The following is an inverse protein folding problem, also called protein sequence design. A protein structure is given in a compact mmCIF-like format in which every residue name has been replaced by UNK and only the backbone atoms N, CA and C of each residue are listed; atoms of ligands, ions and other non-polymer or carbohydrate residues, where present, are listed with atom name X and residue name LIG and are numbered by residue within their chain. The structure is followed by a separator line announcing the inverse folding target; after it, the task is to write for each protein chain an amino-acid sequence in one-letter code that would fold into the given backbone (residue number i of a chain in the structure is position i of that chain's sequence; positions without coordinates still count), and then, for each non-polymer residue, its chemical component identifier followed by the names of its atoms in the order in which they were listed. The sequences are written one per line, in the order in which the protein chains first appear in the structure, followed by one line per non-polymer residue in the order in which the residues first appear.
data_IF_183904219291
#
_entry.id   IF_183904219291
#
_cell.length_a   1.000
_cell.length_b   1.000
_cell.length_c   1.000
_cell.angle_alpha   90.00
_cell.angle_beta   90.00
_cell.angle_gamma   90.00
#
_symmetry.space_group_name_H-M   'P 1'
#
loop_
_entity.id
_entity.type
_entity.pdbx_description
1 polymer ?
#
# COMPACT_ATOMS: atom_id res chain seq x y z
N UNK A 1 -73.99 54.30 -3.28
CA UNK A 1 -73.41 52.84 -4.38
C UNK A 1 -72.84 52.49 -2.85
N UNK A 2 -73.63 51.24 -2.75
CA UNK A 2 -72.92 50.32 -1.91
C UNK A 2 -71.67 49.59 -2.25
N UNK A 3 -70.44 49.15 -1.08
CA UNK A 3 -69.27 49.04 -2.22
C UNK A 3 -69.07 47.31 -1.93
N UNK A 4 -69.04 47.04 -3.07
CA UNK A 4 -69.23 45.45 -3.71
C UNK A 4 -68.13 44.34 -3.31
N UNK A 5 -67.32 44.70 -2.13
CA UNK A 5 -66.50 43.82 -1.61
C UNK A 5 -66.92 43.55 -0.43
N UNK A 6 -68.01 43.61 0.09
CA UNK A 6 -68.62 43.74 1.38
C UNK A 6 -68.95 42.10 1.51
N UNK A 7 -69.19 41.39 0.21
CA UNK A 7 -69.63 40.26 0.17
C UNK A 7 -69.40 39.07 1.02
N UNK A 8 -67.57 39.22 0.69
CA UNK A 8 -66.64 38.32 1.29
C UNK A 8 -67.06 38.40 3.03
N UNK A 9 -67.74 39.15 3.28
CA UNK A 9 -67.79 39.14 5.31
C UNK A 9 -68.15 37.64 5.65
N UNK A 10 -68.46 36.64 5.07
CA UNK A 10 -68.56 35.76 5.53
C UNK A 10 -67.55 34.15 5.77
N UNK A 11 -66.99 34.62 6.42
CA UNK A 11 -66.09 33.02 7.28
C UNK A 11 -67.16 32.15 7.76
N UNK A 12 -67.80 31.58 6.99
CA UNK A 12 -68.71 30.37 7.06
C UNK A 12 -67.75 29.13 7.80
N UNK A 13 -67.14 29.05 8.83
CA UNK A 13 -65.62 28.36 8.99
C UNK A 13 -66.22 27.33 8.30
N UNK A 14 -65.25 26.19 7.88
CA UNK A 14 -65.07 25.78 6.75
C UNK A 14 -65.75 24.41 7.73
N UNK A 15 -65.63 24.25 9.17
CA UNK A 15 -66.73 22.67 9.76
C UNK A 15 -68.35 23.17 9.29
N UNK A 16 -69.02 24.56 9.84
CA UNK A 16 -70.11 25.00 9.51
C UNK A 16 -70.75 24.64 8.29
N UNK A 17 -70.10 24.70 7.31
CA UNK A 17 -70.09 24.38 5.37
C UNK A 17 -69.96 23.11 5.09
N UNK A 18 -69.42 22.19 5.93
CA UNK A 18 -69.42 20.79 5.63
C UNK A 18 -70.51 20.09 6.27
N UNK A 19 -70.70 21.02 7.88
CA UNK A 19 -71.98 20.52 8.65
C UNK A 19 -73.34 20.92 8.15
N UNK A 20 -73.57 22.37 7.17
CA UNK A 20 -74.35 22.08 6.45
C UNK A 20 -74.58 20.93 5.44
N UNK A 21 -73.28 20.93 4.71
CA UNK A 21 -73.34 20.15 3.06
C UNK A 21 -74.14 18.55 3.30
N UNK A 22 -73.43 18.41 5.00
CA UNK A 22 -73.67 16.63 5.41
C UNK A 22 -75.00 16.56 6.04
N UNK A 23 -75.25 17.53 6.65
CA UNK A 23 -76.22 17.15 7.46
C UNK A 23 -75.78 16.15 9.20
N UNK A 24 -74.68 16.93 8.87
CA UNK A 24 -73.94 16.04 10.21
C UNK A 24 -73.38 17.54 11.35
N UNK A 25 -74.04 16.84 12.96
CA UNK A 25 -73.26 18.22 13.81
C UNK A 25 -72.14 18.45 13.52
N UNK A 26 -71.87 20.16 13.77
CA UNK A 26 -70.84 20.99 13.90
C UNK A 26 -69.70 20.23 14.81
N UNK A 27 -69.77 19.47 15.76
CA UNK A 27 -68.98 19.11 16.74
C UNK A 27 -68.43 17.74 16.38
N UNK A 28 -69.58 16.94 15.54
CA UNK A 28 -69.26 15.56 14.82
C UNK A 28 -67.98 15.81 14.03
N UNK A 29 -68.09 17.31 12.93
CA UNK A 29 -67.09 17.53 11.82
C UNK A 29 -66.10 17.42 12.66
N UNK A 30 -65.72 18.37 13.91
CA UNK A 30 -64.53 18.41 14.52
C UNK A 30 -63.88 17.97 14.89
N UNK A 31 -64.47 16.86 15.31
CA UNK A 31 -63.97 15.68 16.02
C UNK A 31 -63.61 15.07 14.66
N UNK A 32 -64.04 14.92 14.13
CA UNK A 32 -63.75 13.80 12.44
C UNK A 32 -61.92 14.57 12.27
N UNK A 33 -62.00 15.68 11.69
CA UNK A 33 -61.05 16.84 11.23
C UNK A 33 -59.81 16.28 12.26
N UNK A 34 -59.93 17.00 13.49
CA UNK A 34 -59.39 16.75 14.71
C UNK A 34 -58.27 15.65 14.50
N UNK A 35 -59.13 14.17 14.59
CA UNK A 35 -58.64 13.11 14.58
C UNK A 35 -57.77 12.58 12.83
N UNK A 36 -58.40 13.15 12.14
CA UNK A 36 -57.34 13.06 10.90
C UNK A 36 -56.12 13.91 10.73
N UNK A 37 -56.24 15.04 11.09
CA UNK A 37 -55.36 15.52 11.37
C UNK A 37 -54.22 15.23 12.71
N UNK A 38 -54.89 14.32 13.77
CA UNK A 38 -53.85 13.55 14.58
C UNK A 38 -53.03 12.48 13.74
N UNK A 39 -53.72 11.63 13.00
CA UNK A 39 -53.19 10.15 12.14
C UNK A 39 -52.65 10.87 10.84
N UNK A 40 -52.79 11.97 10.47
CA UNK A 40 -52.04 12.35 9.44
C UNK A 40 -50.48 13.01 10.50
N UNK A 41 -50.56 13.74 11.17
CA UNK A 41 -48.86 14.16 12.44
C UNK A 41 -48.64 12.75 12.54
N UNK A 42 -49.39 11.99 12.71
CA UNK A 42 -48.58 10.17 13.26
C UNK A 42 -48.09 9.92 12.65
N UNK A 43 -48.76 9.98 11.32
CA UNK A 43 -47.96 9.25 10.29
C UNK A 43 -46.63 9.80 9.52
N UNK A 44 -46.48 10.99 9.52
CA UNK A 44 -45.56 12.08 9.30
C UNK A 44 -43.99 11.50 10.45
N UNK A 45 -44.64 11.38 11.48
CA UNK A 45 -43.88 11.21 12.44
C UNK A 45 -43.10 9.70 12.64
N UNK A 46 -44.11 8.81 12.06
CA UNK A 46 -43.36 7.32 11.83
C UNK A 46 -42.52 7.20 10.52
N UNK A 47 -43.49 8.31 9.60
CA UNK A 47 -42.39 7.87 8.26
C UNK A 47 -40.91 8.64 8.54
N UNK A 48 -40.65 9.59 9.48
CA UNK A 48 -39.15 10.54 9.84
C UNK A 48 -38.47 9.70 10.82
N UNK A 49 -39.12 8.62 11.74
CA UNK A 49 -38.56 7.88 12.48
C UNK A 49 -37.93 6.64 11.89
N UNK A 50 -38.62 6.25 10.81
CA UNK A 50 -37.98 4.88 10.20
C UNK A 50 -37.29 5.33 8.78
N UNK A 51 -36.84 6.84 8.69
CA UNK A 51 -36.32 7.38 7.59
C UNK A 51 -34.51 7.10 8.44
N UNK A 52 -35.02 7.75 9.69
CA UNK A 52 -34.10 7.74 10.85
C UNK A 52 -33.29 6.55 11.37
N UNK A 53 -34.00 5.88 11.12
CA UNK A 53 -32.88 4.04 11.75
C UNK A 53 -32.87 3.60 10.59
N UNK A 54 -33.37 3.52 9.55
CA UNK A 54 -32.85 3.43 8.42
C UNK A 54 -31.32 4.25 7.63
N UNK A 55 -30.86 5.20 7.75
CA UNK A 55 -30.48 5.58 7.75
C UNK A 55 -29.27 5.91 8.38
N UNK A 56 -29.47 4.95 9.93
CA UNK A 56 -28.62 4.74 11.17
C UNK A 56 -27.81 3.80 10.70
N UNK A 57 -28.93 2.47 10.66
CA UNK A 57 -28.44 0.94 9.85
C UNK A 57 -27.57 1.07 8.62
N UNK A 58 -28.07 2.34 7.48
CA UNK A 58 -26.54 1.77 6.07
C UNK A 58 -25.50 2.60 7.18
N UNK A 59 -25.30 3.51 7.91
CA UNK A 59 -24.22 4.52 8.31
C UNK A 59 -23.53 3.42 9.72
N UNK A 60 -23.95 2.57 9.91
CA UNK A 60 -23.08 1.42 10.34
C UNK A 60 -23.04 0.48 9.79
N UNK A 61 -23.52 -0.33 8.68
CA UNK A 61 -23.16 -0.83 7.54
C UNK A 61 -21.87 -0.51 7.20
N UNK A 62 -22.24 0.46 6.87
CA UNK A 62 -21.02 1.24 6.02
C UNK A 62 -19.56 1.41 6.33
N UNK A 63 -19.89 1.73 8.22
CA UNK A 63 -18.67 1.60 8.76
C UNK A 63 -17.85 0.41 8.98
N UNK A 64 -18.95 -0.67 9.42
CA UNK A 64 -18.33 -1.96 9.46
C UNK A 64 -17.75 -2.70 7.84
N UNK A 65 -17.79 -2.49 7.12
CA UNK A 65 -17.63 -2.32 5.88
C UNK A 65 -16.14 -1.88 5.72
N UNK A 66 -16.43 -0.30 5.65
CA UNK A 66 -14.51 0.13 6.05
C UNK A 66 -13.78 -0.60 7.01
N UNK A 67 -14.45 -0.89 8.22
CA UNK A 67 -13.37 -1.34 8.97
C UNK A 67 -13.06 -2.89 8.28
N UNK A 68 -13.97 -3.70 7.80
CA UNK A 68 -13.72 -4.83 7.39
C UNK A 68 -12.60 -4.83 6.21
N UNK A 69 -12.71 -3.49 5.64
CA UNK A 69 -12.18 -3.31 4.54
C UNK A 69 -10.24 -2.94 4.49
N UNK A 70 -10.33 -1.98 5.75
CA UNK A 70 -8.86 -1.71 6.09
C UNK A 70 -8.48 -3.46 6.88
N UNK A 71 -9.23 -4.11 7.37
CA UNK A 71 -8.58 -4.82 8.40
C UNK A 71 -7.82 -6.09 6.85
N UNK A 72 -8.90 -6.13 6.01
CA UNK A 72 -8.04 -7.06 4.93
C UNK A 72 -7.08 -6.44 4.28
N UNK A 73 -6.72 -5.48 3.97
CA UNK A 73 -5.80 -4.52 3.36
C UNK A 73 -4.61 -4.68 4.40
N UNK A 74 -5.04 -4.60 5.74
CA UNK A 74 -3.77 -4.98 6.39
C UNK A 74 -2.81 -6.23 6.45
N UNK A 75 -4.10 -7.00 6.73
CA UNK A 75 -3.95 -8.58 6.25
C UNK A 75 -2.97 -9.33 5.41
N UNK A 76 -3.76 -8.23 3.98
CA UNK A 76 -3.02 -8.23 2.63
C UNK A 76 -1.16 -8.33 3.12
N UNK A 77 -1.26 -6.85 3.42
CA UNK A 77 0.17 -6.22 3.93
C UNK A 77 1.37 -7.47 4.36
N UNK A 78 0.32 -7.58 5.96
CA UNK A 78 1.70 -8.62 6.40
C UNK A 78 1.57 -10.32 5.93
N UNK A 79 0.71 -10.77 4.83
CA UNK A 79 0.91 -11.84 4.06
C UNK A 79 1.94 -11.50 3.37
N UNK A 80 2.03 -10.24 2.43
CA UNK A 80 3.39 -9.76 1.68
C UNK A 80 4.39 -9.71 1.95
N UNK A 81 4.43 -9.17 3.33
CA UNK A 81 5.58 -8.79 3.78
C UNK A 81 6.57 -10.44 4.40
N UNK A 82 5.51 -11.18 4.63
CA UNK A 82 6.15 -12.20 5.38
C UNK A 82 6.69 -13.66 4.26
N UNK A 83 5.90 -13.56 3.09
CA UNK A 83 6.25 -14.03 2.05
C UNK A 83 7.87 -14.19 1.70
N UNK A 84 8.14 -15.38 1.53
CA UNK A 84 9.25 -15.60 0.85
C UNK A 84 10.23 -14.42 -0.23
N UNK A 85 11.16 -14.27 -0.15
CA UNK A 85 11.49 -13.29 -1.97
C UNK A 85 11.47 -14.15 -3.17
N UNK A 86 10.80 -13.58 -3.94
CA UNK A 86 10.42 -14.14 -5.03
C UNK A 86 12.09 -13.43 -6.25
N UNK A 87 11.89 -13.95 -7.35
CA UNK A 87 13.23 -13.89 -7.87
C UNK A 87 13.50 -12.53 -8.43
N UNK A 88 12.93 -11.69 -8.57
CA UNK A 88 13.08 -10.10 -8.84
C UNK A 88 13.79 -9.65 -7.71
N UNK A 89 13.12 -9.94 -6.60
CA UNK A 89 13.86 -9.39 -5.21
C UNK A 89 15.15 -9.97 -5.20
N UNK A 90 15.54 -11.49 -5.42
CA UNK A 90 16.38 -12.03 -4.97
C UNK A 90 17.64 -11.69 -6.38
N UNK A 91 17.27 -11.51 -7.31
CA UNK A 91 18.27 -10.22 -8.48
C UNK A 91 18.24 -9.21 -8.12
N UNK A 92 17.46 -8.01 -7.81
CA UNK A 92 17.90 -7.20 -6.78
C UNK A 92 19.09 -7.19 -5.94
N UNK A 93 18.69 -8.26 -5.61
CA UNK A 93 19.95 -7.85 -3.69
C UNK A 93 21.36 -8.25 -4.31
N UNK A 94 21.25 -9.45 -5.23
CA UNK A 94 22.28 -9.75 -5.86
C UNK A 94 23.03 -8.85 -6.72
N UNK A 95 21.98 -8.19 -7.20
CA UNK A 95 23.17 -6.76 -7.78
C UNK A 95 23.85 -6.05 -7.06
N UNK A 96 22.85 -5.51 -6.05
CA UNK A 96 23.74 -4.67 -5.13
C UNK A 96 24.63 -5.09 -4.04
N UNK A 97 25.24 -6.52 -4.50
CA UNK A 97 26.19 -7.62 -3.75
C UNK A 97 27.19 -7.59 -4.54
N UNK A 98 27.05 -7.39 -6.08
CA UNK A 98 27.86 -7.36 -7.13
C UNK A 98 29.06 -5.87 -7.42
N UNK A 99 27.61 -4.88 -7.04
CA UNK A 99 28.16 -3.85 -7.96
C UNK A 99 29.17 -3.60 -6.18
N UNK A 100 28.88 -3.92 -4.82
CA UNK A 100 29.74 -3.57 -3.63
C UNK A 100 30.77 -4.35 -3.57
N UNK A 101 30.91 -5.73 -3.75
CA UNK A 101 32.20 -6.50 -4.61
C UNK A 101 33.08 -5.82 -5.55
N UNK A 102 32.47 -5.12 -6.73
CA UNK A 102 33.02 -4.54 -7.57
C UNK A 102 33.81 -2.97 -7.23
N UNK A 103 33.02 -2.16 -6.38
CA UNK A 103 33.82 -1.03 -5.63
C UNK A 103 34.99 -1.75 -4.57
N UNK A 104 34.52 -2.85 -4.21
CA UNK A 104 35.84 -3.04 -3.30
C UNK A 104 36.97 -4.04 -3.52
N UNK A 105 36.60 -4.18 -4.68
CA UNK A 105 37.58 -4.75 -5.47
C UNK A 105 38.48 -4.00 -6.25
N UNK A 106 38.45 -2.76 -6.66
CA UNK A 106 38.80 -1.48 -7.52
C UNK A 106 39.17 -2.03 -9.01
N UNK A 107 39.83 -1.38 -9.40
CA UNK A 107 40.11 -1.25 -10.72
C UNK A 107 41.30 -2.36 -10.84
N UNK A 108 41.07 -3.85 -10.68
CA UNK A 108 42.32 -4.81 -10.86
C UNK A 108 42.69 -5.49 -11.85
N UNK A 109 41.65 -4.83 -12.77
CA UNK A 109 41.64 -5.04 -14.48
C UNK A 109 41.78 -4.06 -15.48
N UNK A 110 42.29 -2.87 -14.88
CA UNK A 110 42.40 -1.81 -16.04
C UNK A 110 43.93 -1.92 -16.39
N UNK A 111 44.12 -3.54 -17.00
CA UNK A 111 45.15 -3.15 -18.17
C UNK A 111 45.06 -2.17 -19.26
N UNK A 112 46.13 -0.70 -19.10
CA UNK A 112 46.14 0.42 -19.96
C UNK A 112 46.09 0.30 -21.79
N UNK A 113 44.82 0.12 -22.32
CA UNK A 113 44.67 -0.34 -23.53
C UNK A 113 45.67 0.99 -24.42
N UNK A 114 46.71 1.45 -23.63
CA UNK A 114 47.19 2.54 -24.96
C UNK A 114 48.26 1.46 -25.08
N UNK A 115 49.13 0.75 -24.40
CA UNK A 115 49.90 -0.26 -24.42
C UNK A 115 49.72 -0.63 -25.65
N UNK A 116 48.25 -1.21 -26.19
CA UNK A 116 48.11 -2.49 -27.39
C UNK A 116 47.88 -1.35 -28.73
N UNK A 117 48.01 -0.25 -28.77
CA UNK A 117 47.63 0.59 -30.06
C UNK A 117 49.15 1.21 -30.36
N UNK A 118 50.24 0.96 -29.57
CA UNK A 118 51.59 1.23 -29.99
C UNK A 118 52.40 0.33 -30.60
N UNK A 119 51.61 -0.46 -31.77
CA UNK A 119 52.05 -0.88 -33.23
C UNK A 119 53.38 -2.15 -33.65
N UNK A 120 54.00 -2.12 -32.28
CA UNK A 120 55.29 -3.00 -32.42
C UNK A 120 55.52 -4.33 -32.24
N UNK A 121 54.01 -4.94 -31.07
CA UNK A 121 53.97 -6.26 -30.61
C UNK A 121 54.57 -7.57 -31.75
N UNK A 122 54.97 -8.53 -31.38
CA UNK A 122 55.15 -9.48 -32.06
C UNK A 122 54.16 -10.43 -31.83
N UNK A 123 53.60 -11.83 -32.89
CA UNK A 123 52.67 -12.84 -32.43
C UNK A 123 53.17 -13.42 -31.47
N UNK A 124 54.29 -14.15 -30.53
CA UNK A 124 54.51 -14.14 -29.67
C UNK A 124 54.26 -13.28 -28.34
N UNK A 125 54.35 -12.22 -28.63
CA UNK A 125 54.54 -11.12 -27.20
C UNK A 125 52.76 -11.00 -26.96
N UNK A 126 51.66 -11.02 -28.52
CA UNK A 126 51.02 -10.82 -27.99
C UNK A 126 50.14 -12.13 -27.41
N UNK A 127 51.24 -13.41 -27.96
CA UNK A 127 50.11 -14.67 -27.06
C UNK A 127 50.23 -14.56 -25.78
N UNK A 128 51.22 -14.43 -25.19
CA UNK A 128 51.68 -14.37 -23.91
C UNK A 128 50.74 -12.69 -23.01
N UNK A 129 50.66 -11.74 -23.73
CA UNK A 129 49.66 -11.07 -23.24
C UNK A 129 48.15 -11.90 -23.31
N UNK A 130 47.62 -12.36 -24.27
CA UNK A 130 47.31 -12.95 -23.55
C UNK A 130 46.42 -14.24 -22.88
N UNK A 131 47.21 -15.04 -22.41
CA UNK A 131 47.69 -15.38 -21.84
C UNK A 131 47.51 -14.82 -20.34
N UNK A 132 48.20 -13.64 -20.16
CA UNK A 132 48.20 -13.03 -18.89
C UNK A 132 46.68 -12.13 -18.87
N UNK A 133 46.04 -11.80 -19.54
CA UNK A 133 44.59 -11.01 -19.45
C UNK A 133 43.78 -12.14 -19.15
N UNK A 134 44.15 -13.84 -19.81
CA UNK A 134 43.08 -14.33 -19.25
C UNK A 134 43.21 -14.79 -17.78
N UNK A 135 44.58 -15.43 -17.16
CA UNK A 135 45.39 -15.23 -15.97
C UNK A 135 44.37 -14.05 -15.02
N UNK A 136 44.84 -12.68 -15.10
CA UNK A 136 44.03 -11.67 -14.45
C UNK A 136 42.66 -11.74 -14.88
N UNK A 137 41.78 -11.99 -15.51
CA UNK A 137 40.35 -11.90 -15.61
C UNK A 137 40.04 -13.31 -14.57
N UNK A 138 40.88 -14.62 -14.72
CA UNK A 138 40.30 -15.58 -13.86
C UNK A 138 40.86 -14.91 -12.41
N UNK A 139 41.65 -14.32 -11.90
CA UNK A 139 42.39 -14.15 -10.84
C UNK A 139 40.87 -12.96 -10.03
N UNK A 140 40.90 -11.69 -11.11
CA UNK A 140 39.51 -10.77 -10.99
C UNK A 140 38.34 -11.69 -10.28
N UNK A 141 37.88 -12.54 -11.39
CA UNK A 141 36.22 -13.43 -10.68
C UNK A 141 36.61 -14.00 -9.86
N UNK A 142 37.46 -14.92 -9.10
CA UNK A 142 38.10 -15.72 -7.58
C UNK A 142 37.95 -14.56 -6.79
N UNK A 143 38.25 -13.61 -6.95
CA UNK A 143 38.57 -12.73 -5.65
C UNK A 143 37.05 -11.47 -5.56
N UNK A 144 36.17 -11.22 -6.74
CA UNK A 144 34.69 -10.94 -7.01
C UNK A 144 34.16 -11.94 -6.09
N UNK A 145 34.23 -13.18 -6.45
CA UNK A 145 33.26 -14.44 -5.96
C UNK A 145 33.52 -14.72 -4.28
N UNK A 146 34.86 -14.18 -4.00
CA UNK A 146 35.29 -14.31 -2.51
C UNK A 146 34.79 -13.02 -1.95
N UNK A 147 34.40 -11.81 -2.08
CA UNK A 147 34.28 -10.93 -1.90
C UNK A 147 32.32 -10.97 -1.54
N UNK A 148 32.17 -10.95 -3.02
CA UNK A 148 30.21 -11.68 -2.44
C UNK A 148 30.29 -12.36 -1.54
N UNK A 149 30.73 -13.60 -1.54
CA UNK A 149 30.75 -14.72 -0.39
C UNK A 149 31.06 -13.70 1.05
N UNK A 150 31.82 -13.15 1.21
CA UNK A 150 31.94 -12.04 2.34
C UNK A 150 30.68 -11.20 2.52
N UNK A 151 30.08 -10.59 1.82
CA UNK A 151 29.01 -9.94 1.71
C UNK A 151 27.95 -11.01 2.22
N UNK A 152 28.00 -11.47 2.12
CA UNK A 152 26.76 -12.60 2.40
C UNK A 152 27.04 -13.11 3.75
N UNK A 153 27.66 -13.42 4.06
CA UNK A 153 28.59 -13.51 5.56
C UNK A 153 27.94 -12.80 6.24
N UNK A 154 28.55 -11.35 6.28
CA UNK A 154 28.54 -10.02 6.95
C UNK A 154 27.04 -9.95 7.52
N UNK A 155 26.16 -9.65 5.99
CA UNK A 155 24.29 -9.65 5.93
C UNK A 155 23.88 -10.21 6.72
N UNK A 156 24.22 -12.15 6.75
CA UNK A 156 23.53 -12.99 7.52
C UNK A 156 23.57 -13.01 8.84
N UNK A 157 24.74 -12.92 9.70
CA UNK A 157 25.38 -12.22 10.94
C UNK A 157 24.59 -11.07 11.24
N UNK A 158 24.57 -10.28 10.70
CA UNK A 158 23.57 -8.63 10.83
C UNK A 158 22.33 -8.91 11.31
N UNK A 159 21.73 -9.97 9.92
CA UNK A 159 20.31 -10.52 10.26
C UNK A 159 20.06 -11.62 11.15
N UNK A 160 20.78 -12.45 12.00
CA UNK A 160 21.41 -13.14 13.40
C UNK A 160 20.64 -12.20 14.42
N UNK A 161 21.24 -11.32 13.98
CA UNK A 161 21.31 -10.14 15.10
C UNK A 161 20.27 -9.73 15.45
N UNK A 162 19.38 -9.04 14.29
CA UNK A 162 18.67 -8.43 14.13
C UNK A 162 16.98 -9.09 14.21
N UNK A 163 16.74 -10.39 13.52
CA UNK A 163 15.62 -11.08 13.73
C UNK A 163 16.11 -12.36 14.11
N UNK A 164 17.39 -12.55 15.29
CA UNK A 164 17.72 -13.87 15.59
C UNK A 164 17.33 -15.33 14.08
N UNK A 165 17.62 -14.97 13.32
CA UNK A 165 17.72 -16.03 12.17
C UNK A 165 19.20 -16.26 11.99
N UNK A 166 19.29 -18.12 11.43
CA UNK A 166 20.14 -18.40 11.31
C UNK A 166 21.25 -17.99 10.47
N UNK A 167 22.56 -17.85 10.57
CA UNK A 167 23.12 -17.70 9.45
C UNK A 167 23.42 -18.90 8.35
N UNK A 168 23.12 -19.54 8.68
CA UNK A 168 23.01 -20.78 7.69
C UNK A 168 22.25 -21.03 6.83
N UNK A 169 20.66 -20.31 7.19
CA UNK A 169 19.75 -20.44 6.16
C UNK A 169 20.03 -19.25 4.69
N UNK A 170 19.47 -20.23 4.01
CA UNK A 170 19.13 -20.19 2.34
C UNK A 170 18.64 -18.61 2.30
N UNK A 171 19.19 -17.63 1.44
CA UNK A 171 18.96 -15.95 1.06
C UNK A 171 17.93 -16.28 0.57
N UNK A 172 17.14 -17.50 -0.33
CA UNK A 172 15.74 -17.45 -0.89
C UNK A 172 14.62 -17.70 0.14
N UNK A 173 15.14 -18.19 1.41
CA UNK A 173 13.89 -18.11 2.51
C UNK A 173 13.78 -16.70 3.04
N UNK A 174 14.58 -15.74 3.13
CA UNK A 174 14.50 -14.56 3.65
C UNK A 174 12.73 -13.92 3.16
N UNK A 175 12.15 -12.93 4.08
CA UNK A 175 11.39 -12.64 4.06
C UNK A 175 11.11 -10.83 3.24
N UNK A 176 10.21 -11.01 2.48
CA UNK A 176 10.33 -9.50 1.74
C UNK A 176 9.96 -8.28 2.59
N UNK A 177 9.96 -8.33 3.97
CA UNK A 177 9.89 -7.47 5.01
C UNK A 177 11.55 -7.22 5.46
N UNK A 178 12.29 -8.10 5.08
CA UNK A 178 13.71 -7.88 5.20
C UNK A 178 14.47 -6.80 4.23
N UNK A 179 14.10 -7.05 3.30
CA UNK A 179 14.73 -6.33 1.81
C UNK A 179 15.68 -5.28 1.91
N UNK A 180 14.78 -3.90 2.82
CA UNK A 180 15.41 -2.66 2.66
C UNK A 180 16.33 -2.97 3.98
N UNK A 181 16.31 -3.18 5.06
CA UNK A 181 17.50 -3.64 6.16
C UNK A 181 18.56 -4.46 5.34
N UNK A 182 18.32 -5.46 4.46
CA UNK A 182 19.26 -6.15 3.99
C UNK A 182 20.39 -5.08 2.87
N UNK A 183 19.76 -4.31 2.02
CA UNK A 183 20.29 -2.84 1.54
C UNK A 183 20.91 -2.47 2.18
N UNK A 184 20.29 -1.96 2.63
CA UNK A 184 21.02 -1.01 3.93
C UNK A 184 21.92 -0.97 3.94
N UNK A 185 22.48 -2.52 4.63
CA UNK A 185 23.41 -3.02 5.13
C UNK A 185 24.55 -3.41 4.76
N UNK A 186 24.27 -3.86 3.16
CA UNK A 186 24.69 -4.12 1.56
C UNK A 186 25.62 -2.48 2.01
N UNK A 187 24.90 -1.57 1.41
CA UNK A 187 25.62 -0.16 1.11
C UNK A 187 26.21 -0.23 2.14
N UNK A 188 26.15 0.10 3.44
CA UNK A 188 26.75 0.75 4.68
C UNK A 188 28.04 0.38 4.65
N UNK A 189 28.26 -1.29 4.05
CA UNK A 189 29.63 -1.78 3.99
C UNK A 189 31.19 -0.70 3.61
N UNK A 190 31.91 -0.80 4.45
CA UNK A 190 33.28 -0.27 4.49
C UNK A 190 34.06 -0.93 3.12
N UNK A 191 34.75 -0.69 2.54
CA UNK A 191 35.98 -1.76 1.35
C UNK A 191 37.07 -3.09 2.75
N UNK A 192 37.13 -2.01 3.60
CA UNK A 192 37.93 -2.08 4.68
C UNK A 192 37.39 -3.67 5.14
N UNK A 193 35.89 -3.63 5.80
CA UNK A 193 34.78 -4.51 6.36
C UNK A 193 35.16 -5.88 5.06
N UNK A 194 34.78 -5.52 4.07
CA UNK A 194 34.93 -6.75 3.19
C UNK A 194 36.34 -7.00 2.69
N UNK A 195 37.04 -6.38 2.89
CA UNK A 195 38.63 -7.43 2.53
C UNK A 195 39.07 -8.14 4.01
N UNK A 196 38.39 -7.63 4.95
CA UNK A 196 38.98 -8.31 6.20
C UNK A 196 38.27 -9.86 6.70
N UNK A 197 36.71 -9.47 6.75
CA UNK A 197 36.11 -11.01 7.06
C UNK A 197 36.36 -11.99 6.02
#
# INVERSE_FOLDING_TARGET
MKNPLSIFNKETSVVKAISKDTNVSVSDVERVLISAKQITENSSLMMLNNQREYQEDLLNVLQTQGNRMTSIENHQKEEHNMRALNKIELDQLRKTVDEKARTALGNLNQLDFDELINGSMTLDEYSELQKTKAKNTKEYNKKLRVYKNKIWKIVKYHLSDVYHISPKRNIETFNVYMMDEIRDKIKSLSVYEIRRV
#
